data_IF_250442486064
#
_entry.id   IF_250442486064
#
_cell.length_a   1.000
_cell.length_b   1.000
_cell.length_c   1.000
_cell.angle_alpha   90.00
_cell.angle_beta   90.00
_cell.angle_gamma   90.00
#
_symmetry.space_group_name_H-M   'P 1'
#
loop_
_entity.id
_entity.type
_entity.pdbx_description
1 polymer ?
#
# COMPACT_ATOMS: atom_id res chain seq x y z
N UNK A 1 -19.83 -16.81 -19.88
CA UNK A 1 -18.23 -16.72 -20.43
C UNK A 1 -17.25 -15.90 -19.49
N UNK A 2 -15.79 -16.01 -19.89
CA UNK A 2 -14.81 -16.12 -18.58
C UNK A 2 -14.14 -14.42 -18.75
N UNK A 3 -14.30 -13.63 -17.84
CA UNK A 3 -14.18 -11.91 -17.70
C UNK A 3 -12.76 -12.11 -18.52
N UNK A 4 -12.60 -10.92 -19.90
CA UNK A 4 -11.84 -10.85 -20.67
C UNK A 4 -10.61 -9.40 -20.06
N UNK A 5 -9.70 -9.25 -19.50
CA UNK A 5 -8.74 -8.38 -19.31
C UNK A 5 -8.59 -7.75 -20.52
N UNK A 6 -8.95 -6.26 -20.54
CA UNK A 6 -8.43 -5.57 -21.36
C UNK A 6 -7.20 -5.36 -21.67
N UNK A 7 -7.05 -5.44 -22.79
CA UNK A 7 -5.05 -5.34 -23.27
C UNK A 7 -5.00 -4.25 -23.95
N UNK A 8 -5.99 -2.83 -23.89
CA UNK A 8 -5.48 -1.59 -24.26
C UNK A 8 -5.88 -0.84 -23.23
N UNK A 9 -5.46 0.93 -23.50
CA UNK A 9 -5.95 1.28 -22.14
C UNK A 9 -7.18 2.14 -22.90
N UNK A 10 -7.35 2.24 -24.15
CA UNK A 10 -8.88 2.59 -24.67
C UNK A 10 -9.97 1.48 -24.17
N UNK A 11 -9.85 0.26 -24.47
CA UNK A 11 -10.71 -1.05 -23.73
C UNK A 11 -11.28 -0.37 -22.66
N UNK A 12 -9.85 -0.45 -21.56
CA UNK A 12 -9.71 -0.17 -19.72
C UNK A 12 -10.89 1.13 -19.74
N UNK A 13 -10.83 2.18 -20.39
CA UNK A 13 -11.06 3.19 -19.97
C UNK A 13 -13.01 3.34 -20.67
N UNK A 14 -13.02 2.33 -21.70
CA UNK A 14 -14.48 1.93 -22.22
C UNK A 14 -15.17 1.99 -21.22
N UNK A 15 -14.58 0.32 -20.82
CA UNK A 15 -15.08 -0.24 -19.12
C UNK A 15 -15.52 0.56 -17.72
N UNK A 16 -14.60 1.49 -17.86
CA UNK A 16 -14.69 2.59 -16.63
C UNK A 16 -15.65 3.57 -17.10
N UNK A 17 -15.67 4.18 -18.26
CA UNK A 17 -17.25 4.84 -18.31
C UNK A 17 -18.72 4.19 -18.35
N UNK A 18 -18.52 2.55 -19.33
CA UNK A 18 -19.98 1.77 -18.67
C UNK A 18 -20.30 1.74 -17.04
N UNK A 19 -19.43 1.34 -16.63
CA UNK A 19 -18.86 1.34 -14.86
C UNK A 19 -19.89 3.04 -14.18
N UNK A 20 -19.43 3.77 -14.52
CA UNK A 20 -20.09 5.15 -14.09
C UNK A 20 -21.39 5.83 -14.67
N UNK A 21 -21.98 5.21 -16.00
CA UNK A 21 -23.07 5.70 -16.61
C UNK A 21 -23.83 4.64 -15.90
N UNK A 22 -23.73 3.29 -15.37
CA UNK A 22 -24.33 2.30 -14.72
C UNK A 22 -24.24 2.91 -12.95
N UNK A 23 -23.68 3.96 -12.78
CA UNK A 23 -23.41 4.19 -11.46
C UNK A 23 -22.68 3.58 -10.33
N UNK A 24 -22.02 3.09 -11.01
CA UNK A 24 -21.35 1.77 -10.39
C UNK A 24 -19.42 2.00 -10.33
N UNK A 25 -19.13 1.90 -8.87
CA UNK A 25 -17.73 2.87 -8.74
C UNK A 25 -16.74 2.40 -9.63
N UNK A 26 -16.09 2.42 -10.78
CA UNK A 26 -15.36 1.81 -11.25
C UNK A 26 -13.90 1.42 -10.55
N UNK A 27 -13.38 2.21 -9.28
CA UNK A 27 -12.37 1.93 -8.70
C UNK A 27 -12.79 0.54 -7.27
N UNK A 28 -11.49 0.49 -7.17
CA UNK A 28 -10.82 -0.90 -5.97
C UNK A 28 -11.49 0.00 -4.95
N UNK A 29 -12.19 -0.83 -3.83
CA UNK A 29 -13.06 -0.08 -2.33
C UNK A 29 -11.21 0.54 -1.78
N UNK A 30 -11.04 1.03 -1.02
CA UNK A 30 -9.92 2.12 -0.38
C UNK A 30 -9.90 0.72 0.48
N UNK A 31 -8.65 0.28 0.30
CA UNK A 31 -7.88 -0.59 1.03
C UNK A 31 -7.95 -0.72 2.36
N UNK A 32 -8.57 -1.55 3.13
CA UNK A 32 -8.19 -1.56 4.62
C UNK A 32 -7.09 -1.55 5.26
N UNK A 33 -7.22 -0.51 6.26
CA UNK A 33 -5.65 -0.22 6.98
C UNK A 33 -4.80 -1.01 8.15
N UNK A 34 -3.94 -1.70 7.67
CA UNK A 34 -3.47 -2.78 8.06
C UNK A 34 -2.70 -2.39 9.19
N UNK A 35 -3.12 -2.91 10.22
CA UNK A 35 -2.60 -2.33 11.73
C UNK A 35 -1.41 -2.79 11.94
N UNK A 36 -0.49 -3.75 11.07
CA UNK A 36 1.07 -4.14 10.98
C UNK A 36 1.65 -3.37 10.75
N UNK A 37 1.43 -2.46 9.50
CA UNK A 37 2.40 -1.40 8.89
C UNK A 37 2.67 -0.11 10.04
N UNK A 38 2.11 0.14 10.62
CA UNK A 38 2.21 0.61 12.15
C UNK A 38 3.39 0.13 12.66
N UNK A 39 3.29 -1.29 13.11
CA UNK A 39 3.94 -2.08 14.42
C UNK A 39 5.47 -2.19 13.47
N UNK A 40 5.22 -2.56 12.13
CA UNK A 40 6.70 -2.49 11.79
C UNK A 40 7.57 -1.44 11.52
N UNK A 41 7.02 -0.13 11.53
CA UNK A 41 7.67 0.74 11.44
C UNK A 41 8.17 1.46 12.83
N UNK A 42 7.22 1.45 13.89
CA UNK A 42 7.39 1.54 15.25
C UNK A 42 8.38 0.41 16.14
N UNK A 43 8.95 -0.76 15.73
CA UNK A 43 9.98 -2.05 15.72
C UNK A 43 10.78 -1.39 14.80
N UNK A 44 10.84 -1.31 13.74
CA UNK A 44 12.51 -0.36 13.09
C UNK A 44 12.95 0.76 13.90
N UNK A 45 11.99 1.81 13.97
CA UNK A 45 12.66 2.93 14.67
C UNK A 45 13.18 2.67 16.36
N UNK A 46 12.56 1.65 16.76
CA UNK A 46 12.82 1.21 18.17
C UNK A 46 14.46 0.44 18.23
N UNK A 47 15.11 -0.43 16.98
CA UNK A 47 15.94 -1.24 16.49
C UNK A 47 17.00 -0.05 16.22
N UNK A 48 16.70 0.89 15.24
CA UNK A 48 17.50 1.90 14.92
C UNK A 48 18.40 2.74 16.13
N UNK A 49 17.23 3.49 16.82
CA UNK A 49 17.55 3.97 18.39
C UNK A 49 18.31 2.76 19.47
N UNK A 50 18.51 1.74 19.52
CA UNK A 50 19.07 0.95 20.36
C UNK A 50 20.26 0.88 19.88
N UNK A 51 20.06 0.20 18.30
CA UNK A 51 21.51 0.60 17.60
C UNK A 51 22.46 1.24 17.92
N UNK A 52 21.81 2.42 17.80
CA UNK A 52 22.82 3.58 17.69
C UNK A 52 23.18 4.26 19.17
N UNK A 53 22.51 3.81 20.30
CA UNK A 53 22.70 4.09 21.59
C UNK A 53 23.50 3.14 21.67
N UNK A 54 23.69 2.08 21.44
CA UNK A 54 24.78 1.09 21.66
C UNK A 54 26.39 1.47 21.40
N UNK A 55 26.08 1.94 19.95
CA UNK A 55 27.06 2.35 19.54
C UNK A 55 27.89 4.05 20.30
N UNK A 56 27.01 4.65 20.59
CA UNK A 56 27.68 5.72 21.63
C UNK A 56 27.55 5.66 22.50
N UNK A 57 27.37 4.52 23.59
CA UNK A 57 27.88 4.14 24.80
C UNK A 57 29.11 3.65 24.28
N UNK A 58 29.51 2.46 23.69
CA UNK A 58 30.42 1.87 23.35
C UNK A 58 32.11 2.80 22.61
N UNK A 59 31.49 4.17 22.58
CA UNK A 59 32.35 4.91 22.51
C UNK A 59 33.44 5.93 23.50
N UNK A 60 32.56 5.36 24.69
CA UNK A 60 33.00 5.96 26.09
C UNK A 60 33.57 4.85 27.13
N UNK A 61 33.35 3.63 26.50
CA UNK A 61 33.32 2.37 27.43
C UNK A 61 35.14 1.56 26.81
#
# INVERSE_FOLDING_TARGET
MPFREPETIEEDLALVALAMEMGIDPFPPKREKKRWGRMALGSFMIVLMVSWTSQFLMRFL
#
